data_IF_580146476573
#
_entry.id   IF_580146476573
#
_cell.length_a   1.000
_cell.length_b   1.000
_cell.length_c   1.000
_cell.angle_alpha   90.00
_cell.angle_beta   90.00
_cell.angle_gamma   90.00
#
_symmetry.space_group_name_H-M   'P 1'
#
loop_
_entity.id
_entity.type
_entity.pdbx_description
1 polymer ?
#
# COMPACT_ATOMS: atom_id res chain seq x y z
N UNK A 1 -15.73 48.16 34.74
CA UNK A 1 -16.62 47.11 33.69
C UNK A 1 -15.49 46.82 32.65
N UNK A 2 -14.95 45.75 32.99
CA UNK A 2 -14.14 45.33 31.53
C UNK A 2 -14.71 44.22 30.77
N UNK A 3 -14.61 44.54 29.73
CA UNK A 3 -15.54 43.65 28.71
C UNK A 3 -14.04 42.63 28.17
N UNK A 4 -14.52 41.61 28.71
CA UNK A 4 -13.51 40.54 28.55
C UNK A 4 -14.18 39.89 27.26
N UNK A 5 -13.68 40.13 25.86
CA UNK A 5 -14.02 39.69 24.73
C UNK A 5 -13.17 38.24 24.39
N UNK A 6 -13.80 37.34 25.11
CA UNK A 6 -13.17 35.85 24.75
C UNK A 6 -13.28 35.60 23.45
N UNK A 7 -12.58 35.10 22.76
CA UNK A 7 -12.61 35.25 21.58
C UNK A 7 -12.16 33.34 21.36
N UNK A 8 -13.53 32.99 21.56
CA UNK A 8 -13.66 31.44 21.32
C UNK A 8 -13.55 30.84 19.64
N UNK A 9 -12.09 30.80 19.85
CA UNK A 9 -11.55 30.09 18.77
C UNK A 9 -12.23 28.61 18.41
N UNK A 10 -13.41 28.89 18.18
CA UNK A 10 -14.29 27.67 17.46
C UNK A 10 -13.43 26.40 17.44
N UNK A 11 -13.35 25.45 18.22
CA UNK A 11 -13.07 23.94 18.34
C UNK A 11 -13.28 23.47 16.78
N UNK A 12 -12.57 23.04 15.89
CA UNK A 12 -13.20 22.31 14.83
C UNK A 12 -13.99 21.04 15.09
N UNK A 13 -15.21 21.15 15.13
CA UNK A 13 -16.00 19.68 15.41
C UNK A 13 -15.73 18.50 15.23
N UNK A 14 -15.80 17.92 15.62
CA UNK A 14 -15.06 16.31 15.84
C UNK A 14 -15.79 15.44 14.68
N UNK A 15 -15.23 15.31 13.86
CA UNK A 15 -15.60 14.92 12.43
C UNK A 15 -15.89 13.15 12.64
N UNK A 16 -17.85 12.68 12.25
CA UNK A 16 -17.71 11.36 12.50
C UNK A 16 -17.35 10.60 11.26
N UNK A 17 -16.70 11.25 10.45
CA UNK A 17 -16.39 10.54 8.80
C UNK A 17 -15.31 9.06 9.50
N UNK A 18 -15.70 7.95 8.78
CA UNK A 18 -14.82 6.48 8.86
C UNK A 18 -13.48 7.31 8.55
N UNK A 19 -12.57 6.72 9.75
CA UNK A 19 -10.78 7.20 9.70
C UNK A 19 -10.50 6.16 7.93
N UNK A 20 -9.38 6.71 7.21
CA UNK A 20 -8.97 6.34 6.13
C UNK A 20 -7.81 5.57 6.09
N UNK A 21 -7.41 5.06 5.03
CA UNK A 21 -6.07 4.59 4.72
C UNK A 21 -5.84 3.40 6.14
N UNK A 22 -6.44 3.31 6.70
CA UNK A 22 -7.15 1.53 7.58
C UNK A 22 -5.65 0.62 6.61
N UNK A 23 -4.87 0.43 7.60
CA UNK A 23 -4.38 -0.96 7.48
C UNK A 23 -3.81 -2.12 8.74
N UNK A 24 -3.87 -3.46 8.27
CA UNK A 24 -3.19 -4.26 9.33
C UNK A 24 -1.70 -5.17 8.59
N UNK A 25 -0.66 -4.90 9.07
CA UNK A 25 -0.07 -5.40 8.38
C UNK A 25 1.20 -6.44 9.41
N UNK A 26 1.01 -7.99 9.36
CA UNK A 26 1.79 -8.37 10.22
C UNK A 26 3.32 -8.80 9.98
N UNK A 27 4.34 -8.49 10.80
CA UNK A 27 5.62 -8.47 10.75
C UNK A 27 6.71 -9.77 11.96
N UNK A 28 6.43 -10.67 11.57
CA UNK A 28 6.87 -11.57 12.64
C UNK A 28 5.37 -11.88 12.98
N UNK A 29 5.61 -12.05 14.90
CA UNK A 29 4.38 -12.32 15.58
C UNK A 29 4.05 -11.32 16.28
N UNK A 30 3.93 -9.83 15.49
CA UNK A 30 3.28 -8.52 15.76
C UNK A 30 2.17 -7.87 14.60
N UNK A 31 1.28 -7.35 14.77
CA UNK A 31 0.83 -6.80 13.90
C UNK A 31 0.61 -5.33 13.79
N UNK A 32 1.15 -4.31 12.40
CA UNK A 32 1.27 -3.37 13.51
C UNK A 32 -0.49 -2.39 12.06
N UNK A 33 -1.28 -2.00 13.49
CA UNK A 33 -2.52 -1.57 12.96
C UNK A 33 -2.41 -0.14 12.83
N UNK A 34 -2.87 0.45 11.74
CA UNK A 34 -2.76 2.31 11.44
C UNK A 34 -3.66 3.02 10.43
N UNK A 35 -3.73 3.96 10.68
CA UNK A 35 -4.73 4.71 10.15
C UNK A 35 -4.25 6.28 9.64
N UNK A 36 -5.29 6.63 8.60
CA UNK A 36 -5.29 8.33 8.75
C UNK A 36 -5.60 9.09 10.68
N UNK A 37 -5.30 9.62 10.78
CA UNK A 37 -5.76 10.62 12.29
C UNK A 37 -7.05 11.07 11.18
N UNK A 38 -8.16 11.37 12.25
CA UNK A 38 -9.29 11.74 12.18
C UNK A 38 -9.78 13.11 12.74
N UNK A 39 -10.44 14.19 11.89
CA UNK A 39 -10.09 15.63 12.33
C UNK A 39 -11.15 15.80 13.83
N UNK A 40 -10.81 16.29 15.03
CA UNK A 40 -11.11 16.02 16.57
C UNK A 40 -11.54 15.28 17.13
N UNK A 41 -10.50 14.09 16.82
CA UNK A 41 -10.82 12.93 17.11
C UNK A 41 -9.62 13.11 18.51
N UNK A 42 -10.66 12.51 19.63
CA UNK A 42 -9.83 12.44 21.02
C UNK A 42 -9.37 11.01 21.30
N UNK A 43 -9.77 9.92 20.86
CA UNK A 43 -9.45 8.70 20.68
C UNK A 43 -9.86 7.66 19.73
N UNK A 44 -9.17 6.38 19.76
CA UNK A 44 -9.53 5.80 18.80
C UNK A 44 -10.19 4.28 19.48
N UNK A 45 -10.60 3.64 19.26
CA UNK A 45 -11.18 2.11 19.49
C UNK A 45 -10.83 1.01 18.78
N UNK A 46 -9.43 0.09 18.49
CA UNK A 46 -9.52 -0.79 18.03
C UNK A 46 -10.14 -2.07 18.35
N UNK A 47 -10.97 -2.53 17.16
CA UNK A 47 -11.37 -3.90 17.65
C UNK A 47 -10.98 -4.50 16.62
N UNK A 48 -10.82 -6.21 17.20
CA UNK A 48 -10.09 -7.57 16.50
C UNK A 48 -10.62 -8.26 16.41
N UNK A 49 -11.27 -8.98 15.61
CA UNK A 49 -11.85 -10.41 14.98
C UNK A 49 -10.88 -11.40 14.32
N UNK A 50 -11.24 -12.65 14.60
CA UNK A 50 -10.63 -13.88 14.22
C UNK A 50 -11.57 -14.48 13.30
N UNK A 51 -11.90 -15.33 12.82
CA UNK A 51 -13.20 -16.24 11.94
C UNK A 51 -13.30 -17.42 12.54
N UNK A 52 -14.20 -17.79 13.33
CA UNK A 52 -15.11 -18.81 14.10
C UNK A 52 -16.03 -19.05 13.97
N UNK A 53 -16.51 -20.58 13.68
CA UNK A 53 -17.89 -21.21 13.16
C UNK A 53 -18.92 -20.44 12.80
N UNK A 54 -17.56 -20.06 10.99
CA UNK A 54 -18.53 -19.52 10.38
C UNK A 54 -18.79 -17.47 10.13
N UNK A 55 -18.60 -17.25 11.09
CA UNK A 55 -18.43 -15.94 11.62
C UNK A 55 -17.04 -15.17 12.15
N UNK A 56 -16.84 -13.38 12.26
CA UNK A 56 -16.34 -12.99 12.47
C UNK A 56 -16.63 -12.26 13.79
N UNK A 57 -16.79 -12.27 15.32
CA UNK A 57 -16.85 -11.71 16.35
C UNK A 57 -15.98 -10.89 16.83
N UNK A 58 -16.07 -9.41 17.35
CA UNK A 58 -15.09 -8.68 17.34
C UNK A 58 -15.46 -8.04 18.43
N UNK A 59 -14.24 -7.51 19.05
CA UNK A 59 -13.90 -6.87 20.95
C UNK A 59 -13.03 -5.99 20.89
N UNK A 60 -13.07 -5.21 21.75
CA UNK A 60 -12.24 -3.94 21.61
C UNK A 60 -11.06 -4.58 22.15
N UNK A 61 -9.71 -4.39 21.42
CA UNK A 61 -9.00 -5.14 22.17
C UNK A 61 -7.73 -3.81 22.38
N UNK A 62 -7.64 -2.28 22.16
CA UNK A 62 -6.94 -1.20 22.46
C UNK A 62 -7.86 0.13 22.23
N UNK A 63 -7.41 1.24 23.52
CA UNK A 63 -7.75 2.21 23.13
C UNK A 63 -6.85 3.08 23.20
N UNK A 64 -6.75 4.21 21.89
CA UNK A 64 -5.50 4.60 21.78
C UNK A 64 -5.61 6.11 21.44
N UNK A 65 -5.23 6.79 21.33
CA UNK A 65 -4.65 8.54 21.30
C UNK A 65 -4.37 8.55 20.20
N UNK A 66 -3.54 7.86 19.47
CA UNK A 66 -2.50 8.16 18.19
C UNK A 66 -3.07 6.73 17.33
N UNK A 67 -2.74 7.63 15.88
CA UNK A 67 -3.37 6.62 15.01
C UNK A 67 -3.00 5.51 14.55
N UNK A 68 -2.59 4.66 15.37
CA UNK A 68 -1.90 3.46 15.22
C UNK A 68 -1.84 2.55 16.79
N UNK A 69 -1.49 1.60 16.51
CA UNK A 69 -1.78 0.50 17.52
C UNK A 69 -0.50 -0.91 17.03
N UNK A 70 0.24 -1.64 17.77
CA UNK A 70 0.62 -2.75 18.12
C UNK A 70 0.62 -3.76 18.43
N UNK A 71 -0.19 -4.73 18.03
CA UNK A 71 -0.37 -6.12 18.80
C UNK A 71 0.82 -7.30 18.36
N UNK A 72 0.80 -7.81 19.56
CA UNK A 72 1.98 -7.70 19.98
C UNK A 72 1.57 -9.54 20.33
N UNK A 73 2.80 -10.52 20.28
CA UNK A 73 2.84 -12.23 20.26
C UNK A 73 1.03 -12.95 19.61
N UNK A 74 1.07 -12.38 18.06
CA UNK A 74 0.07 -13.09 17.59
C UNK A 74 0.24 -14.25 17.17
N UNK A 75 -0.77 -14.96 17.22
CA UNK A 75 -1.03 -16.57 16.60
C UNK A 75 -0.34 -16.60 15.15
N UNK A 76 0.37 -17.59 14.79
CA UNK A 76 1.25 -17.75 13.49
C UNK A 76 0.35 -18.21 12.86
N UNK A 77 0.58 -18.26 11.75
CA UNK A 77 -0.37 -18.77 10.77
C UNK A 77 -1.98 -18.25 10.84
N UNK A 78 -2.26 -17.28 12.01
CA UNK A 78 -3.84 -16.87 12.31
C UNK A 78 -4.02 -15.88 11.28
N UNK A 79 -5.53 -15.98 10.78
CA UNK A 79 -5.93 -14.48 10.16
C UNK A 79 -6.70 -13.72 11.14
N UNK A 80 -6.31 -12.37 11.55
CA UNK A 80 -6.68 -11.39 12.32
C UNK A 80 -7.27 -10.36 11.35
N UNK A 81 -8.53 -9.85 11.71
CA UNK A 81 -9.55 -8.53 11.05
C UNK A 81 -9.18 -7.64 12.15
N UNK A 82 -9.31 -6.29 11.60
CA UNK A 82 -9.49 -5.11 12.14
C UNK A 82 -10.36 -4.02 11.42
N UNK A 83 -11.27 -3.47 12.42
CA UNK A 83 -11.67 -2.35 12.28
C UNK A 83 -11.63 -1.19 13.14
N UNK A 84 -11.36 0.23 12.90
CA UNK A 84 -11.00 0.84 13.92
C UNK A 84 -12.35 2.04 13.89
N UNK A 85 -12.57 2.97 15.13
CA UNK A 85 -13.86 3.67 15.58
C UNK A 85 -13.38 4.99 16.24
N UNK A 86 -12.93 6.02 15.26
CA UNK A 86 -12.72 7.18 16.57
C UNK A 86 -14.04 7.80 17.33
N UNK A 87 -13.48 8.55 17.99
CA UNK A 87 -14.37 8.79 19.50
C UNK A 87 -13.53 10.34 19.59
N UNK A 88 -14.90 11.22 20.17
CA UNK A 88 -14.48 12.19 20.95
C UNK A 88 -15.07 12.32 22.13
N UNK A 89 -15.11 13.08 23.12
CA UNK A 89 -15.87 13.23 24.47
C UNK A 89 -16.99 14.53 24.73
N UNK A 90 -17.95 14.79 25.29
CA UNK A 90 -18.87 15.46 24.53
C UNK A 90 -18.96 16.19 26.29
N UNK A 91 -19.60 17.68 26.43
CA UNK A 91 -19.43 18.32 28.15
C UNK A 91 -19.47 17.58 28.78
N UNK A 92 -20.34 16.28 29.08
CA UNK A 92 -20.64 15.37 29.95
C UNK A 92 -19.56 14.24 30.48
N UNK A 93 -18.36 14.50 29.37
CA UNK A 93 -17.53 13.02 29.51
C UNK A 93 -17.70 12.09 28.75
N UNK A 94 -19.43 11.84 28.06
CA UNK A 94 -19.43 10.73 27.07
C UNK A 94 -18.84 10.73 25.62
N UNK A 95 -18.42 9.53 25.42
CA UNK A 95 -18.07 9.00 23.82
C UNK A 95 -19.00 9.81 22.63
N UNK A 96 -18.37 10.27 21.94
CA UNK A 96 -19.14 10.22 20.71
C UNK A 96 -18.73 9.73 19.66
N UNK A 97 -19.05 8.32 19.00
CA UNK A 97 -18.57 8.04 18.08
C UNK A 97 -18.20 7.98 16.54
N UNK A 98 -17.52 8.28 15.93
CA UNK A 98 -17.74 8.23 13.73
C UNK A 98 -17.88 6.95 13.70
N UNK A 99 -18.08 6.92 12.35
CA UNK A 99 -18.48 5.77 11.45
C UNK A 99 -16.79 4.94 11.70
N UNK A 100 -17.31 3.07 11.54
CA UNK A 100 -15.98 2.28 11.72
C UNK A 100 -15.64 2.40 10.46
N UNK A 101 -14.10 2.65 10.08
CA UNK A 101 -13.03 1.98 8.89
C UNK A 101 -13.94 1.42 8.08
N UNK A 102 -13.22 0.89 7.22
CA UNK A 102 -13.25 -0.08 6.26
C UNK A 102 -12.52 -1.90 7.11
N UNK A 103 -13.06 -2.67 6.77
CA UNK A 103 -12.48 -4.04 8.03
C UNK A 103 -10.93 -4.06 6.94
N UNK A 104 -10.05 -4.27 7.80
CA UNK A 104 -8.84 -5.11 7.30
C UNK A 104 -8.43 -6.37 7.49
N UNK A 105 -7.36 -7.30 7.25
CA UNK A 105 -7.06 -8.00 7.67
C UNK A 105 -5.75 -8.64 7.57
N UNK A 106 -4.88 -9.58 7.92
CA UNK A 106 -3.32 -9.92 7.30
C UNK A 106 -3.41 -11.01 8.54
N UNK A 107 -2.88 -12.08 7.66
CA UNK A 107 -2.12 -13.20 8.21
C UNK A 107 -0.96 -13.32 8.76
N UNK A 108 -0.44 -13.51 9.97
CA UNK A 108 0.52 -13.55 10.64
C UNK A 108 1.43 -15.53 10.50
N UNK A 109 2.66 -14.57 9.16
CA UNK A 109 3.64 -15.60 9.04
C UNK A 109 3.74 -16.83 9.81
N UNK A 110 3.27 -18.28 9.16
CA UNK A 110 4.06 -18.85 10.43
C UNK A 110 5.78 -18.99 10.11
N UNK A 111 6.54 -18.85 8.90
CA UNK A 111 7.56 -18.54 8.50
C UNK A 111 7.80 -17.02 7.78
N UNK A 112 9.15 -16.67 8.11
CA UNK A 112 9.55 -15.31 7.32
C UNK A 112 9.37 -14.25 8.47
N UNK A 113 9.40 -13.08 8.06
CA UNK A 113 8.99 -11.73 8.24
C UNK A 113 7.36 -11.76 8.21
N UNK A 114 6.71 -11.28 7.06
CA UNK A 114 5.15 -11.73 6.77
C UNK A 114 4.95 -12.46 5.17
N UNK A 115 4.17 -11.95 4.58
CA UNK A 115 3.64 -12.94 3.91
C UNK A 115 3.27 -12.24 2.41
N UNK A 116 3.79 -13.13 1.07
CA UNK A 116 3.10 -12.21 -0.36
C UNK A 116 1.60 -11.50 -0.12
N UNK A 117 0.82 -12.07 0.10
CA UNK A 117 -0.61 -11.56 0.47
C UNK A 117 -1.00 -10.30 1.40
N UNK A 118 0.11 -10.37 2.57
CA UNK A 118 0.12 -9.18 3.24
C UNK A 118 1.06 -8.66 2.47
N UNK A 119 2.33 -8.32 1.59
CA UNK A 119 2.94 -7.51 0.64
C UNK A 119 1.92 -6.96 -0.04
N UNK A 120 1.45 -7.94 -0.92
CA UNK A 120 -0.01 -6.91 -2.00
C UNK A 120 -1.08 -6.07 -1.51
N UNK A 121 -1.81 -6.67 -0.18
CA UNK A 121 -2.93 -5.93 0.74
C UNK A 121 -2.18 -4.68 1.24
N UNK A 122 -0.73 -4.33 1.51
CA UNK A 122 0.06 -3.56 1.92
C UNK A 122 0.18 -2.49 0.98
N UNK A 123 0.48 -3.06 -0.40
CA UNK A 123 0.58 -2.61 -1.27
C UNK A 123 -0.65 -1.80 -2.30
N UNK A 124 -1.51 -1.99 -1.81
CA UNK A 124 -3.10 -1.37 -2.50
C UNK A 124 -3.56 -0.18 -1.86
N UNK A 125 -3.19 0.19 0.15
CA UNK A 125 -3.60 1.10 0.68
C UNK A 125 -3.80 2.49 -0.23
N UNK A 126 -2.40 2.92 -0.67
CA UNK A 126 -2.25 3.79 -1.12
C UNK A 126 -2.71 4.27 -2.39
N UNK A 127 -3.36 3.26 -3.19
CA UNK A 127 -4.04 3.58 -4.52
C UNK A 127 -5.29 4.28 -4.36
N UNK A 128 -5.54 4.88 -5.29
CA UNK A 128 -6.44 6.20 -5.72
C UNK A 128 -6.37 7.04 -4.96
N UNK A 129 -5.66 6.95 -4.09
CA UNK A 129 -5.08 8.51 -3.16
C UNK A 129 -3.36 8.95 -2.77
N UNK A 130 -2.86 8.10 -3.48
CA UNK A 130 -1.36 9.22 -3.72
C UNK A 130 -0.92 9.16 -4.90
N UNK A 131 -0.52 10.77 -4.80
CA UNK A 131 0.08 10.84 -6.55
C UNK A 131 1.46 10.65 -7.10
N UNK A 132 1.72 10.38 -7.71
CA UNK A 132 2.80 10.46 -8.55
C UNK A 132 3.59 11.72 -8.35
N UNK A 133 4.83 11.83 -7.70
CA UNK A 133 5.76 13.32 -7.55
C UNK A 133 7.35 12.65 -7.81
N UNK A 134 7.86 13.05 -8.61
CA UNK A 134 9.16 12.91 -8.83
C UNK A 134 9.88 13.29 -8.07
N UNK A 135 10.89 12.06 -7.31
CA UNK A 135 11.34 12.14 -6.43
C UNK A 135 10.44 11.72 -4.68
N UNK A 136 9.36 11.57 -5.04
CA UNK A 136 8.53 11.34 -3.72
C UNK A 136 8.80 10.31 -2.57
N UNK A 137 8.91 10.27 -1.80
CA UNK A 137 9.70 9.04 -0.59
C UNK A 137 10.79 8.96 -0.45
N UNK A 138 11.56 9.87 -1.22
CA UNK A 138 13.27 10.04 -1.11
C UNK A 138 13.57 11.15 -0.17
N UNK A 139 14.63 11.21 0.28
CA UNK A 139 14.78 12.31 1.27
C UNK A 139 16.59 12.73 0.59
N UNK A 140 16.32 14.43 0.67
CA UNK A 140 17.74 14.79 0.09
C UNK A 140 19.27 14.91 1.04
N UNK A 141 19.38 13.90 1.80
CA UNK A 141 20.39 13.26 2.15
C UNK A 141 20.81 11.86 1.63
N UNK A 142 20.10 11.52 0.97
CA UNK A 142 19.88 10.14 -0.18
C UNK A 142 20.28 8.85 1.19
N UNK A 143 19.65 8.79 2.35
CA UNK A 143 19.76 7.82 3.38
C UNK A 143 18.99 6.61 3.23
N UNK A 144 18.18 6.08 2.20
CA UNK A 144 17.20 5.17 1.52
C UNK A 144 16.44 5.47 2.08
N UNK A 145 15.06 6.69 2.37
CA UNK A 145 13.52 6.59 2.60
C UNK A 145 13.88 8.09 3.04
N UNK A 146 12.95 8.93 2.60
CA UNK A 146 11.96 10.02 3.36
C UNK A 146 11.52 9.75 4.55
N UNK A 147 10.66 10.68 5.46
CA UNK A 147 10.37 10.38 7.21
C UNK A 147 8.69 9.59 7.07
N UNK A 148 8.22 10.19 5.51
CA UNK A 148 6.92 9.93 5.07
C UNK A 148 6.88 8.32 4.66
N UNK A 149 8.01 7.82 4.43
CA UNK A 149 8.25 6.37 3.96
C UNK A 149 8.56 5.48 5.04
N UNK A 150 9.17 5.59 5.73
CA UNK A 150 9.60 5.64 6.98
C UNK A 150 8.73 5.62 7.92
N UNK A 151 7.49 5.71 7.83
CA UNK A 151 6.47 5.25 9.04
C UNK A 151 5.86 4.37 8.37
N UNK A 152 5.09 3.77 9.51
CA UNK A 152 3.95 2.83 9.66
C UNK A 152 2.83 3.51 9.08
N UNK A 153 1.61 3.13 7.80
CA UNK A 153 0.59 2.99 7.21
C UNK A 153 0.96 4.41 6.59
N UNK A 154 -0.03 4.73 5.56
CA UNK A 154 0.04 6.02 4.91
C UNK A 154 0.02 7.29 5.14
N UNK A 155 0.88 7.82 4.80
CA UNK A 155 1.20 9.48 5.25
C UNK A 155 -0.29 10.36 4.91
N UNK A 156 -1.04 10.99 5.55
CA UNK A 156 -2.19 11.96 5.34
C UNK A 156 -2.00 12.65 4.15
N UNK A 157 -0.59 13.38 4.61
CA UNK A 157 -0.11 14.74 3.94
C UNK A 157 -0.46 14.26 2.22
N UNK A 158 -0.16 12.89 1.76
CA UNK A 158 -0.39 12.49 1.04
C UNK A 158 -1.72 12.29 0.44
N UNK A 159 -2.49 12.13 0.74
CA UNK A 159 -4.26 11.87 0.41
C UNK A 159 -5.09 13.25 0.21
N UNK A 160 -4.32 14.24 1.85
CA UNK A 160 -4.38 15.69 1.42
C UNK A 160 -3.60 16.31 0.07
N UNK A 161 -2.94 15.90 -0.47
CA UNK A 161 -2.27 16.68 -1.83
C UNK A 161 -2.89 15.95 -2.91
N UNK A 162 -3.12 14.52 -2.96
CA UNK A 162 -4.24 14.42 -3.98
C UNK A 162 -5.61 14.37 -4.00
N UNK A 163 -6.51 14.97 -3.14
CA UNK A 163 -7.53 15.22 -3.16
C UNK A 163 -7.76 16.60 -3.45
N UNK A 164 -7.26 17.41 -3.55
CA UNK A 164 -7.06 18.54 -4.38
C UNK A 164 -6.67 18.94 -5.83
N UNK A 165 -6.16 17.57 -6.82
CA UNK A 165 -5.58 17.30 -7.41
C UNK A 165 -7.03 17.02 -8.59
N UNK A 166 -7.02 17.82 -9.72
CA UNK A 166 -8.26 17.23 -11.40
C UNK A 166 -7.52 16.83 -11.86
N UNK A 167 -8.29 16.30 -13.27
CA UNK A 167 -7.93 15.55 -14.81
C UNK A 167 -6.39 16.26 -14.93
N UNK A 168 -6.37 17.44 -14.40
CA UNK A 168 -5.32 18.35 -15.43
C UNK A 168 -4.25 18.08 -14.49
N UNK A 169 -3.81 17.45 -13.85
CA UNK A 169 -2.68 17.08 -13.04
C UNK A 169 -1.47 16.87 -13.78
N UNK A 170 -0.29 17.79 -14.10
CA UNK A 170 1.06 17.23 -14.59
C UNK A 170 1.98 17.49 -13.33
N UNK A 171 2.37 16.12 -13.47
CA UNK A 171 3.39 15.44 -12.30
C UNK A 171 4.65 16.90 -12.54
N UNK A 172 5.31 17.41 -13.89
CA UNK A 172 6.15 18.18 -14.10
C UNK A 172 5.89 19.38 -13.23
N UNK A 173 5.23 19.79 -12.89
CA UNK A 173 5.03 21.01 -11.90
C UNK A 173 4.77 20.59 -10.49
N UNK A 174 5.48 19.48 -9.95
CA UNK A 174 5.54 18.84 -8.80
C UNK A 174 6.49 18.25 -8.64
N UNK A 175 7.80 18.49 -9.36
CA UNK A 175 8.85 17.75 -9.19
C UNK A 175 9.47 17.90 -7.73
N UNK A 176 10.24 17.04 -7.48
CA UNK A 176 11.12 16.75 -6.15
C UNK A 176 10.26 17.64 -4.64
N UNK A 177 8.70 17.72 -5.28
CA UNK A 177 8.11 18.05 -3.64
C UNK A 177 7.59 16.40 -2.72
N UNK A 178 9.53 16.23 -2.35
CA UNK A 178 9.12 14.76 -2.11
C UNK A 178 8.18 14.14 -0.78
N UNK A 179 7.63 15.20 -0.36
CA UNK A 179 6.60 15.43 0.72
C UNK A 179 5.42 14.85 0.53
N UNK A 180 5.15 15.24 -0.81
CA UNK A 180 3.16 15.13 -1.04
C UNK A 180 2.78 14.32 -2.15
N UNK A 181 3.83 13.04 -2.43
CA UNK A 181 3.41 12.19 -2.46
C UNK A 181 4.71 11.05 -3.11
N UNK A 182 4.54 9.90 -4.18
CA UNK A 182 5.43 8.89 -4.09
C UNK A 182 6.07 9.13 -5.72
N UNK A 183 7.21 8.81 -5.63
CA UNK A 183 7.58 8.13 -7.35
C UNK A 183 7.70 6.80 -7.45
N UNK A 184 8.39 5.79 -8.16
CA UNK A 184 7.88 4.53 -8.11
C UNK A 184 8.61 3.58 -7.19
N UNK A 185 10.10 4.48 -7.22
CA UNK A 185 10.90 3.57 -6.33
C UNK A 185 10.80 4.19 -5.26
N UNK A 186 10.27 4.99 -4.42
CA UNK A 186 9.81 5.42 -2.90
C UNK A 186 8.09 4.83 -3.02
N UNK A 187 7.29 4.58 -3.71
CA UNK A 187 6.39 3.68 -3.42
C UNK A 187 6.36 2.12 -3.26
N UNK A 188 7.49 1.65 -3.68
CA UNK A 188 8.10 -0.04 -3.46
C UNK A 188 8.86 -0.05 -2.17
N UNK A 189 9.63 1.32 -2.04
CA UNK A 189 10.29 1.57 -0.64
C UNK A 189 9.46 1.40 0.57
N UNK A 190 8.20 2.01 0.24
CA UNK A 190 7.25 2.33 1.20
C UNK A 190 6.75 1.00 1.50
N UNK A 191 6.28 0.02 0.66
CA UNK A 191 6.03 -1.15 0.58
C UNK A 191 6.83 -2.26 1.25
N UNK A 192 7.75 -2.35 0.93
CA UNK A 192 8.58 -2.70 1.66
C UNK A 192 9.00 -2.30 3.07
N UNK A 193 9.40 -1.52 3.65
CA UNK A 193 8.89 -0.62 4.82
C UNK A 193 7.70 -1.36 5.50
N UNK A 194 7.15 -1.08 5.38
CA UNK A 194 5.61 -1.73 6.06
C UNK A 194 5.50 -3.49 6.20
N UNK A 195 5.88 -3.81 5.81
CA UNK A 195 6.03 -5.18 5.29
C UNK A 195 7.40 -6.13 6.60
N UNK A 196 8.44 -5.40 6.42
CA UNK A 196 9.47 -5.18 7.24
C UNK A 196 9.51 -4.61 8.91
N UNK A 197 8.70 -3.80 9.20
CA UNK A 197 8.73 -2.63 10.79
C UNK A 197 7.31 -2.82 10.88
N UNK A 198 7.89 -2.47 12.09
CA UNK A 198 6.01 -2.38 12.96
C UNK A 198 6.40 -1.02 13.80
N UNK A 199 7.28 -0.51 14.05
CA UNK A 199 8.03 0.80 14.19
C UNK A 199 8.46 2.03 13.15
N UNK A 200 8.13 2.85 13.51
CA UNK A 200 8.84 4.40 12.37
C UNK A 200 10.15 4.51 12.77
N UNK A 201 10.33 5.57 11.66
CA UNK A 201 11.87 5.68 11.69
C UNK A 201 13.15 4.78 11.67
N UNK A 202 12.78 3.53 11.40
CA UNK A 202 13.58 2.32 10.84
C UNK A 202 14.67 2.46 9.67
N UNK A 203 15.29 1.73 9.21
CA UNK A 203 16.06 1.85 8.33
C UNK A 203 15.08 1.50 6.98
N UNK A 204 15.25 2.74 6.05
CA UNK A 204 14.64 3.14 4.82
C UNK A 204 15.02 1.72 3.29
N UNK A 205 14.17 1.72 2.61
CA UNK A 205 14.67 0.21 1.64
C UNK A 205 14.15 1.33 0.12
N UNK A 206 14.27 2.30 -0.07
CA UNK A 206 14.51 3.47 -1.41
C UNK A 206 15.45 3.26 -2.00
N UNK A 207 15.62 2.85 -3.23
CA UNK A 207 16.88 3.21 -4.01
C UNK A 207 16.44 3.15 -5.51
N UNK A 208 17.71 3.82 -6.48
CA UNK A 208 17.37 3.83 -7.62
C UNK A 208 15.98 2.86 -8.59
N UNK A 209 15.01 3.31 -9.24
CA UNK A 209 13.98 2.39 -9.92
C UNK A 209 14.93 1.42 -10.51
N UNK A 210 16.26 1.63 -11.19
CA UNK A 210 16.22 1.11 -11.98
C UNK A 210 17.49 -0.71 -11.13
N UNK A 211 17.48 0.07 -9.96
CA UNK A 211 18.62 -1.13 -9.24
C UNK A 211 17.55 -1.59 -8.01
N UNK A 212 16.58 -1.44 -7.91
CA UNK A 212 16.25 -1.81 -6.67
C UNK A 212 15.67 -3.20 -6.35
N UNK A 213 15.44 -4.15 -7.59
CA UNK A 213 15.37 -5.63 -7.83
C UNK A 213 16.57 -5.73 -7.77
N UNK A 214 17.29 -5.56 -7.92
CA UNK A 214 18.95 -6.06 -7.84
C UNK A 214 19.67 -5.70 -6.51
N UNK A 215 19.17 -4.92 -6.19
CA UNK A 215 19.54 -4.27 -4.51
C UNK A 215 18.92 -5.64 -3.83
N UNK A 216 17.77 -5.55 -3.52
CA UNK A 216 16.87 -6.55 -2.95
C UNK A 216 17.09 -7.78 -2.74
N UNK A 217 17.85 -8.83 -4.26
CA UNK A 217 17.92 -10.14 -4.46
C UNK A 217 19.15 -10.14 -4.01
N UNK A 218 20.35 -8.89 -3.89
CA UNK A 218 21.73 -9.15 -3.67
C UNK A 218 22.07 -8.83 -1.99
N UNK A 219 20.75 -8.43 -1.44
CA UNK A 219 19.95 -8.84 0.00
C UNK A 219 19.88 -9.98 0.57
N UNK A 220 19.72 -11.21 -0.52
CA UNK A 220 19.65 -12.60 -0.27
C UNK A 220 17.72 -12.60 -0.36
N UNK A 221 16.90 -12.19 -0.30
CA UNK A 221 15.40 -11.90 -0.28
C UNK A 221 14.84 -12.58 -1.29
N UNK A 222 15.88 -13.22 -2.31
CA UNK A 222 15.23 -13.94 -3.67
C UNK A 222 16.14 -14.05 -4.99
N UNK A 223 15.39 -14.40 -5.56
CA UNK A 223 16.61 -14.17 -6.89
C UNK A 223 16.64 -13.19 -8.30
N UNK A 224 17.34 -12.74 -8.44
CA UNK A 224 17.78 -11.98 -9.96
C UNK A 224 17.59 -12.40 -11.24
N UNK A 225 16.91 -12.15 -11.88
CA UNK A 225 16.68 -12.42 -13.41
C UNK A 225 16.87 -11.02 -14.59
N UNK A 226 17.86 -11.27 -15.06
CA UNK A 226 18.58 -10.60 -15.92
C UNK A 226 16.81 -10.22 -16.69
N UNK A 227 17.08 -9.10 -17.59
CA UNK A 227 15.28 -8.58 -18.58
C UNK A 227 15.64 -9.56 -19.50
N UNK A 228 16.65 -10.07 -20.33
CA UNK A 228 16.19 -11.30 -21.23
C UNK A 228 16.19 -12.89 -21.00
N UNK A 229 16.17 -13.38 -19.79
CA UNK A 229 15.81 -14.22 -19.33
C UNK A 229 14.26 -14.09 -18.57
N UNK A 230 13.73 -13.03 -18.72
CA UNK A 230 12.31 -13.15 -17.79
C UNK A 230 11.11 -14.25 -18.73
N UNK A 231 10.93 -14.74 -17.90
CA UNK A 231 9.62 -15.56 -18.35
C UNK A 231 8.25 -15.55 -18.22
N UNK A 232 8.69 -15.29 -17.39
CA UNK A 232 7.26 -15.47 -16.36
C UNK A 232 6.92 -14.53 -14.95
N UNK A 233 5.90 -14.19 -14.65
CA UNK A 233 5.44 -13.00 -13.64
C UNK A 233 4.85 -13.63 -12.61
N UNK A 234 5.09 -13.47 -11.31
CA UNK A 234 4.46 -14.06 -10.33
C UNK A 234 3.92 -12.79 -9.40
N UNK A 235 3.11 -13.33 -8.50
CA UNK A 235 3.07 -12.28 -7.15
C UNK A 235 3.61 -11.54 -6.34
N UNK A 236 3.77 -10.26 -6.45
CA UNK A 236 5.16 -9.70 -5.23
C UNK A 236 6.49 -9.47 -6.05
N UNK A 237 6.49 -10.21 -7.65
CA UNK A 237 7.41 -9.50 -8.44
C UNK A 237 8.13 -8.13 -8.49
N UNK A 238 9.38 -7.80 -8.23
CA UNK A 238 9.50 -6.51 -8.29
C UNK A 238 10.72 -6.43 -9.44
N UNK A 239 10.04 -5.20 -10.21
CA UNK A 239 10.49 -5.41 -11.56
C UNK A 239 11.04 -4.02 -12.11
N UNK A 240 11.95 -4.13 -12.27
CA UNK A 240 13.43 -2.63 -12.32
C UNK A 240 13.68 -2.58 -13.67
N UNK A 241 13.69 -1.08 -14.26
CA UNK A 241 13.51 -1.06 -15.86
C UNK A 241 15.33 -1.05 -15.89
N UNK A 242 15.90 -1.84 -16.72
CA UNK A 242 17.21 -1.66 -16.98
C UNK A 242 17.55 -0.86 -18.21
N UNK A 243 17.05 -0.18 -18.80
CA UNK A 243 17.00 1.03 -20.29
C UNK A 243 17.25 2.24 -19.08
N UNK A 244 17.91 3.13 -20.01
CA UNK A 244 18.50 4.34 -19.68
C UNK A 244 17.26 5.52 -20.45
N UNK A 245 16.02 4.96 -21.01
CA UNK A 245 15.00 6.08 -21.31
C UNK A 245 13.42 5.75 -20.11
N UNK A 246 13.69 4.71 -19.32
CA UNK A 246 12.02 4.27 -19.01
C UNK A 246 12.59 3.98 -17.73
N UNK A 247 13.34 4.47 -16.82
CA UNK A 247 13.45 4.78 -15.69
C UNK A 247 12.20 4.13 -14.46
N UNK A 248 11.86 3.15 -14.33
CA UNK A 248 10.66 2.60 -13.10
C UNK A 248 10.87 1.48 -12.89
N UNK A 249 10.36 0.80 -11.57
CA UNK A 249 9.84 0.14 -10.81
C UNK A 249 8.59 -0.37 -10.36
N UNK A 250 8.07 -1.34 -10.49
CA UNK A 250 6.65 -2.25 -10.07
C UNK A 250 6.70 -2.86 -9.64
N UNK A 251 5.40 -3.03 -8.56
CA UNK A 251 4.87 -4.68 -7.88
C UNK A 251 3.89 -5.73 -9.10
N UNK A 252 4.91 -6.75 -9.74
CA UNK A 252 3.56 -7.53 -9.94
C UNK A 252 2.33 -8.17 -9.26
N UNK A 253 1.22 -8.20 -9.26
CA UNK A 253 0.04 -8.50 -8.79
C UNK A 253 -0.04 -10.12 -9.63
N UNK A 254 0.00 -10.72 -11.25
CA UNK A 254 0.15 -11.38 -11.48
C UNK A 254 -0.07 -11.40 -12.75
N UNK A 255 0.47 -12.50 -13.34
CA UNK A 255 0.09 -12.52 -15.09
C UNK A 255 -1.13 -13.42 -15.26
N UNK A 256 -2.09 -13.21 -16.78
CA UNK A 256 -3.03 -13.69 -16.99
C UNK A 256 -2.85 -14.11 -18.31
N UNK A 257 -4.12 -15.03 -19.01
CA UNK A 257 -3.88 -16.10 -19.78
C UNK A 257 -2.77 -15.68 -21.47
N UNK A 258 -3.31 -14.86 -21.36
CA UNK A 258 -3.00 -13.63 -22.82
C UNK A 258 -1.09 -13.12 -22.67
N UNK A 259 -1.12 -13.69 -21.66
CA UNK A 259 0.65 -13.40 -21.14
C UNK A 259 0.70 -11.57 -21.02
N UNK A 260 -0.34 -11.06 -20.62
CA UNK A 260 -0.36 -9.51 -20.19
C UNK A 260 -0.38 -9.70 -18.44
N UNK A 261 0.07 -8.59 -17.93
CA UNK A 261 0.39 -8.33 -16.70
C UNK A 261 -0.25 -7.75 -15.79
N UNK A 262 -0.69 -7.41 -14.57
CA UNK A 262 -1.36 -7.12 -13.38
C UNK A 262 -0.77 -6.48 -12.87
N UNK A 263 -0.60 -5.14 -12.45
CA UNK A 263 0.80 -4.57 -11.98
C UNK A 263 0.46 -3.21 -10.96
N UNK A 264 1.07 -3.34 -9.76
CA UNK A 264 0.97 -2.22 -8.98
C UNK A 264 2.54 -0.74 -9.32
N UNK A 265 1.63 0.14 -9.53
CA UNK A 265 2.72 0.70 -9.92
C UNK A 265 2.28 2.59 -9.41
N UNK A 266 3.47 3.30 -8.85
CA UNK A 266 3.53 4.73 -8.96
C UNK A 266 3.80 5.31 -10.42
N UNK A 267 3.01 5.66 -11.01
CA UNK A 267 3.47 6.76 -12.22
C UNK A 267 2.77 7.71 -12.75
N UNK A 268 2.43 8.60 -13.72
CA UNK A 268 1.45 9.70 -13.43
C UNK A 268 0.56 8.76 -14.23
N UNK A 269 -0.93 9.66 -13.52
CA UNK A 269 -0.73 10.16 -12.57
C UNK A 269 -0.73 10.15 -11.28
N UNK A 270 -0.40 9.10 -10.71
CA UNK A 270 -0.18 8.15 -9.22
C UNK A 270 0.05 6.83 -9.35
N UNK A 271 -0.59 6.53 -7.83
CA UNK A 271 -0.36 5.18 -7.35
C UNK A 271 -1.54 4.60 -7.87
N UNK A 272 -1.52 3.05 -8.55
CA UNK A 272 -2.66 2.94 -9.25
C UNK A 272 -2.65 0.99 -9.72
N UNK A 273 -3.76 0.32 -9.70
CA UNK A 273 -3.52 -1.10 -10.47
C UNK A 273 -3.50 -0.21 -11.72
N UNK A 274 -2.39 -1.31 -12.54
CA UNK A 274 -2.25 -0.85 -13.79
C UNK A 274 -2.60 -2.42 -14.67
N UNK A 275 -2.59 -2.82 -16.21
CA UNK A 275 -2.28 -3.37 -16.84
C UNK A 275 -1.31 -3.33 -17.93
N UNK A 276 -0.59 -4.00 -18.37
CA UNK A 276 0.30 -4.10 -19.68
C UNK A 276 -0.56 -4.37 -20.94
N UNK A 277 -0.31 -4.26 -21.96
CA UNK A 277 -0.41 -5.00 -22.74
C UNK A 277 -0.03 -6.54 -23.18
N UNK A 278 -0.31 -7.13 -24.22
CA UNK A 278 -0.05 -8.75 -24.60
C UNK A 278 1.34 -8.37 -24.85
N UNK A 279 2.34 -9.38 -24.86
CA UNK A 279 3.18 -9.48 -25.73
C UNK A 279 3.15 -8.94 -26.99
N UNK A 280 2.25 -9.20 -27.99
CA UNK A 280 2.23 -9.10 -29.32
C UNK A 280 1.49 -7.88 -29.42
N UNK A 281 1.35 -6.97 -28.40
CA UNK A 281 1.01 -5.44 -28.24
C UNK A 281 -0.46 -4.82 -28.29
N UNK A 282 -1.49 -6.16 -28.11
CA UNK A 282 -2.99 -6.03 -27.83
C UNK A 282 -2.57 -4.90 -26.34
N UNK A 283 -3.52 -4.08 -26.40
CA UNK A 283 -3.64 -3.08 -25.80
C UNK A 283 -5.15 -3.46 -24.80
N UNK A 284 -5.90 -3.97 -25.47
CA UNK A 284 -7.20 -4.30 -24.77
C UNK A 284 -6.52 -5.74 -24.05
N UNK A 285 -5.79 -5.97 -23.45
CA UNK A 285 -5.40 -7.43 -23.23
C UNK A 285 -6.27 -7.59 -21.68
N UNK A 286 -6.73 -9.00 -20.94
CA UNK A 286 -7.05 -9.37 -20.18
C UNK A 286 -6.27 -8.48 -19.01
N UNK A 287 -5.35 -8.24 -18.54
CA UNK A 287 -4.90 -7.08 -17.57
C UNK A 287 -5.23 -5.87 -17.49
N UNK A 288 -5.38 -5.45 -18.54
CA UNK A 288 -6.02 -4.36 -19.14
C UNK A 288 -7.57 -3.95 -18.22
N UNK A 289 -8.29 -4.88 -18.70
CA UNK A 289 -9.34 -5.37 -18.64
C UNK A 289 -9.93 -5.32 -16.85
N UNK A 290 -8.77 -6.28 -16.31
CA UNK A 290 -8.97 -6.44 -14.89
C UNK A 290 -8.47 -5.20 -14.14
N UNK A 291 -7.50 -4.32 -14.59
CA UNK A 291 -6.93 -3.25 -13.91
C UNK A 291 -8.08 -2.62 -14.02
N UNK A 292 -8.71 -1.96 -15.45
CA UNK A 292 -9.91 -0.97 -15.66
C UNK A 292 -11.18 -1.38 -14.79
N UNK A 293 -11.70 -2.40 -14.26
CA UNK A 293 -12.92 -2.95 -13.67
C UNK A 293 -12.35 -3.05 -11.87
N UNK A 294 -11.39 -3.29 -11.66
CA UNK A 294 -11.25 -3.08 -10.08
C UNK A 294 -10.90 -1.19 -9.63
N UNK A 295 -10.00 -0.56 -11.06
CA UNK A 295 -10.07 0.61 -10.71
C UNK A 295 -11.38 1.41 -10.60
N UNK A 296 -11.82 1.08 -11.41
CA UNK A 296 -13.69 2.03 -12.04
C UNK A 296 -14.53 1.46 -10.75
N UNK A 297 -14.55 0.62 -9.98
CA UNK A 297 -15.09 0.07 -8.76
C UNK A 297 -14.63 -0.03 -7.57
N UNK A 298 -13.59 0.37 -7.34
CA UNK A 298 -13.18 0.62 -5.97
C UNK A 298 -12.39 2.43 -5.49
N UNK A 299 -11.97 2.68 -6.94
CA UNK A 299 -11.63 3.82 -6.55
C UNK A 299 -12.31 4.60 -7.73
N UNK A 300 -13.31 4.89 -7.81
CA UNK A 300 -14.47 5.85 -8.63
C UNK A 300 -13.76 7.07 -8.79
N UNK A 301 -13.71 7.87 -7.57
CA UNK A 301 -13.22 9.08 -7.73
C UNK A 301 -11.82 9.06 -8.32
N UNK A 302 -10.89 8.74 -8.15
CA UNK A 302 -9.92 8.69 -8.40
C UNK A 302 -10.10 8.21 -10.35
N UNK A 303 -10.71 7.08 -10.41
CA UNK A 303 -10.64 6.68 -12.13
C UNK A 303 -10.94 7.98 -12.56
N UNK A 304 -12.25 8.44 -12.21
CA UNK A 304 -12.96 9.64 -13.28
C UNK A 304 -12.19 10.63 -13.45
N UNK A 305 -11.10 10.64 -12.66
CA UNK A 305 -9.85 11.74 -12.87
C UNK A 305 -8.68 11.44 -13.67
N UNK A 306 -8.27 10.12 -13.64
CA UNK A 306 -7.33 9.21 -14.41
C UNK A 306 -7.47 8.35 -14.36
N UNK A 307 -8.18 7.83 -15.81
CA UNK A 307 -8.85 6.60 -16.25
C UNK A 307 -7.88 6.00 -17.03
N UNK A 308 -6.71 6.49 -17.45
CA UNK A 308 -5.67 5.95 -17.81
C UNK A 308 -4.86 4.32 -17.21
N UNK A 309 -5.17 3.00 -17.27
CA UNK A 309 -4.82 2.52 -16.70
C UNK A 309 -3.67 1.22 -17.40
N UNK A 310 -3.57 1.60 -18.76
CA UNK A 310 -2.63 0.60 -19.24
C UNK A 310 -1.36 1.05 -19.66
N UNK A 311 -0.45 0.25 -19.61
CA UNK A 311 0.96 -0.09 -19.69
C UNK A 311 1.42 -0.60 -21.64
N UNK A 312 2.20 -0.37 -22.02
CA UNK A 312 2.55 -0.85 -23.16
C UNK A 312 3.50 -1.95 -23.10
N UNK A 313 4.04 -2.80 -23.92
CA UNK A 313 5.12 -4.14 -24.12
C UNK A 313 5.83 -4.17 -23.92
N UNK A 314 6.47 -2.50 -23.73
CA UNK A 314 7.80 -2.64 -23.26
C UNK A 314 7.85 -2.44 -21.38
N UNK A 315 6.58 -2.85 -20.55
CA UNK A 315 6.46 -3.06 -19.55
C UNK A 315 7.02 -4.82 -18.87
N UNK A 316 7.15 -5.37 -20.61
CA UNK A 316 6.93 -6.84 -20.34
C UNK A 316 8.40 -7.22 -20.65
N UNK A 317 9.14 -6.22 -21.45
CA UNK A 317 10.32 -6.72 -22.26
C UNK A 317 11.92 -5.52 -21.55
N UNK A 318 11.37 -4.39 -21.04
CA UNK A 318 12.45 -3.62 -20.42
C UNK A 318 13.26 -3.91 -19.21
N UNK A 319 12.45 -4.52 -18.52
CA UNK A 319 12.53 -4.92 -16.93
C UNK A 319 13.85 -6.12 -16.29
N UNK A 320 14.02 -6.06 -15.20
CA UNK A 320 14.83 -6.65 -14.73
C UNK A 320 13.62 -7.48 -13.55
N UNK A 321 13.67 -8.67 -12.82
CA UNK A 321 12.99 -8.78 -11.84
C UNK A 321 14.08 -9.70 -11.06
N UNK A 322 13.06 -9.44 -9.77
CA UNK A 322 13.14 -9.87 -8.59
C UNK A 322 12.19 -10.55 -7.83
N UNK A 323 12.55 -12.18 -7.63
CA UNK A 323 11.34 -12.94 -7.74
C UNK A 323 11.98 -13.41 -6.49
N UNK A 324 10.77 -13.15 -4.92
CA UNK A 324 10.97 -13.48 -3.63
C UNK A 324 11.25 -15.18 -3.58
N UNK A 325 12.08 -15.49 -2.61
CA UNK A 325 12.25 -16.56 -2.39
C UNK A 325 11.16 -17.00 -0.68
N UNK A 326 10.67 -17.95 -1.68
CA UNK A 326 9.10 -18.05 -0.22
C UNK A 326 9.25 -19.47 0.82
N UNK A 327 10.45 -20.26 0.33
CA UNK A 327 10.55 -21.21 0.96
C UNK A 327 11.90 -21.44 1.31
N UNK A 328 12.70 -22.74 2.57
CA UNK A 328 13.62 -22.74 3.05
C UNK A 328 14.05 -21.46 4.50
N UNK A 329 15.34 -21.37 4.29
CA UNK A 329 15.79 -20.55 5.42
C UNK A 329 15.85 -19.22 5.06
N UNK A 330 16.03 -18.38 6.35
CA UNK A 330 15.87 -16.73 5.75
C UNK A 330 14.92 -16.01 4.87
N UNK A 331 14.16 -16.55 4.81
CA UNK A 331 12.80 -16.06 4.24
C UNK A 331 12.34 -14.99 4.65
N UNK A 332 12.11 -13.43 3.83
CA UNK A 332 11.55 -12.51 4.13
C UNK A 332 9.98 -12.84 3.78
N UNK A 333 9.41 -13.07 3.11
CA UNK A 333 7.61 -13.15 2.62
C UNK A 333 7.33 -14.97 2.37
N UNK A 334 6.80 -15.76 3.14
CA UNK A 334 6.12 -16.56 3.01
C UNK A 334 5.57 -16.84 1.89
N UNK A 335 4.69 -17.65 1.78
CA UNK A 335 3.67 -17.74 0.93
C UNK A 335 2.22 -18.59 1.14
N UNK A 336 1.81 -18.85 1.85
CA UNK A 336 1.14 -20.06 2.54
C UNK A 336 -0.90 -19.73 2.04
N UNK A 337 -0.74 -18.94 1.27
CA UNK A 337 -2.02 -18.64 0.71
C UNK A 337 -1.84 -19.19 -1.12
N UNK A 338 -0.31 -19.62 -1.67
CA UNK A 338 0.04 -20.67 -2.36
C UNK A 338 -0.12 -19.14 -3.74
N UNK A 339 0.28 -17.55 -3.32
CA UNK A 339 -0.34 -16.41 -4.57
C UNK A 339 0.89 -16.69 -5.64
N UNK A 340 2.45 -16.69 -5.45
CA UNK A 340 2.96 -16.89 -6.45
C UNK A 340 2.16 -17.89 -7.60
N UNK A 341 1.77 -18.96 -7.62
CA UNK A 341 1.05 -19.96 -8.38
C UNK A 341 -0.31 -19.69 -8.96
N UNK A 342 -1.20 -18.61 -8.97
CA UNK A 342 -2.13 -17.98 -8.89
C UNK A 342 -2.37 -17.11 -9.76
N UNK A 343 -3.20 -17.42 -11.46
CA UNK A 343 -3.70 -16.10 -11.86
C UNK A 343 -3.74 -14.75 -11.36
N UNK A 344 -3.85 -13.54 -11.96
CA UNK A 344 -3.94 -12.43 -11.96
C UNK A 344 -5.30 -12.09 -11.72
N UNK A 345 -6.65 -12.63 -12.36
CA UNK A 345 -7.88 -12.66 -11.85
C UNK A 345 -8.20 -13.44 -10.18
N UNK A 346 -7.44 -14.53 -10.33
CA UNK A 346 -7.99 -15.48 -9.02
C UNK A 346 -6.95 -14.27 -7.68
N UNK A 347 -6.28 -13.88 -7.66
CA UNK A 347 -5.24 -12.99 -7.10
C UNK A 347 -6.21 -11.61 -6.69
N UNK A 348 -6.36 -11.20 -8.15
CA UNK A 348 -7.59 -9.51 -7.07
C UNK A 348 -8.72 -10.31 -6.64
N UNK A 349 -9.60 -11.22 -6.77
CA UNK A 349 -10.46 -12.06 -6.01
C UNK A 349 -10.33 -12.06 -4.70
N UNK A 350 -9.74 -12.75 -4.31
CA UNK A 350 -9.03 -12.81 -2.86
C UNK A 350 -8.89 -11.41 -2.34
N UNK A 351 -7.70 -10.23 -3.07
CA UNK A 351 -7.28 -9.68 -2.18
C UNK A 351 -8.61 -8.41 -2.50
N UNK A 352 -9.82 -8.17 -3.20
CA UNK A 352 -10.97 -7.09 -2.86
C UNK A 352 -12.17 -7.99 -2.42
N UNK A 353 -11.97 -9.36 -1.98
CA UNK A 353 -13.07 -10.31 -1.38
C UNK A 353 -14.57 -10.20 -2.02
N UNK A 354 -13.90 -10.73 -3.72
CA UNK A 354 -15.29 -11.35 -4.76
C UNK A 354 -15.32 -12.28 -5.14
#
# INVERSE_FOLDING_TARGET
MVNIYAVYCKASGFSIKRPCGVMSTAVYDQIAVSWEPVAGAQGYEVYEGVWQSGRIDYSVVEDVTVAKCIRMKCEKGRTYYYYVRAYALNQMGRRIYGTNSNVVSTTVPVQGQSTIRNFLQTALVPIGSTMYVWGGGWNRADTGAGKEVRQIGTCPRWRKFAKNKTARYNYQDYRYQIHNGLDCSGYVGWCIYNIRNVEDNRKGYVYSASKQAKKFADMGWGTYVERQNVTDYRAGDIMSSTCSCCGHVYIVIGQCKDGSVVLLHSSPAGVQISGTATPEGKTKSEAYQLAQHYMKKYYKSWYRRYPNVGRGTSYLTHYAQMRWRTEGDDIILSDPDGYQNMDAASILKDLYKE
#
